data_IF_014783142582
#
_entry.id   IF_014783142582
#
_cell.length_a   1.000
_cell.length_b   1.000
_cell.length_c   1.000
_cell.angle_alpha   90.00
_cell.angle_beta   90.00
_cell.angle_gamma   90.00
#
_symmetry.space_group_name_H-M   'P 1'
#
loop_
_entity.id
_entity.type
_entity.pdbx_description
1 polymer ?
#
# COMPACT_ATOMS: atom_id res chain seq x y z
N UNK A 1 -9.14 -30.85 19.09
CA UNK A 1 -10.40 -30.25 19.91
C UNK A 1 -9.95 -28.56 20.45
N UNK A 2 -9.61 -27.63 19.16
CA UNK A 2 -9.48 -26.29 19.77
C UNK A 2 -9.87 -25.21 18.79
N UNK A 3 -10.75 -25.68 17.37
CA UNK A 3 -10.45 -25.10 16.08
C UNK A 3 -12.23 -24.46 16.40
N UNK A 4 -13.20 -24.54 17.08
CA UNK A 4 -14.80 -24.13 16.97
C UNK A 4 -14.69 -22.94 17.80
N UNK A 5 -14.46 -22.63 18.53
CA UNK A 5 -14.76 -21.52 19.83
C UNK A 5 -14.72 -20.23 19.09
N UNK A 6 -13.77 -19.57 18.44
CA UNK A 6 -13.54 -18.24 17.73
C UNK A 6 -14.59 -17.59 16.59
N UNK A 7 -15.12 -18.15 16.18
CA UNK A 7 -16.54 -17.93 15.57
C UNK A 7 -17.71 -17.53 15.66
N UNK A 8 -17.99 -17.41 17.30
CA UNK A 8 -19.04 -17.02 17.75
C UNK A 8 -19.13 -15.96 18.53
N UNK A 9 -17.53 -14.98 18.99
CA UNK A 9 -18.02 -13.43 19.27
C UNK A 9 -17.97 -12.08 18.45
N UNK A 10 -18.42 -12.86 17.03
CA UNK A 10 -18.44 -11.66 16.02
C UNK A 10 -19.98 -11.57 15.79
N UNK A 11 -20.73 -12.73 15.63
CA UNK A 11 -22.49 -12.46 15.60
C UNK A 11 -22.88 -11.35 16.64
N UNK A 12 -22.56 -11.35 18.24
CA UNK A 12 -23.49 -10.50 19.13
C UNK A 12 -23.27 -9.35 19.27
N UNK A 13 -22.18 -8.62 18.35
CA UNK A 13 -21.81 -7.04 18.25
C UNK A 13 -22.75 -6.45 17.40
N UNK A 14 -23.11 -7.14 16.68
CA UNK A 14 -23.68 -6.54 15.52
C UNK A 14 -25.12 -6.59 15.26
N UNK A 15 -25.63 -6.45 16.64
CA UNK A 15 -27.23 -6.11 16.77
C UNK A 15 -27.44 -4.82 17.83
N UNK A 16 -26.87 -3.79 18.18
CA UNK A 16 -26.71 -3.11 19.42
C UNK A 16 -27.09 -1.71 18.60
N UNK A 17 -26.63 -1.54 17.57
CA UNK A 17 -26.85 0.09 16.87
C UNK A 17 -27.41 -0.24 15.60
N UNK A 18 -28.59 0.32 15.31
CA UNK A 18 -29.32 0.44 13.99
C UNK A 18 -28.23 1.23 12.70
N UNK A 19 -27.62 1.82 13.30
CA UNK A 19 -26.11 2.49 11.88
C UNK A 19 -25.96 1.72 11.80
N UNK A 20 -24.95 0.48 12.48
CA UNK A 20 -23.72 -0.27 12.26
C UNK A 20 -24.57 -1.25 11.34
N UNK A 21 -25.30 -1.62 11.46
CA UNK A 21 -26.21 -2.37 10.44
C UNK A 21 -26.52 -1.89 9.18
N UNK A 22 -27.04 -0.57 8.62
CA UNK A 22 -27.13 -0.13 7.44
C UNK A 22 -25.13 -0.12 6.69
N UNK A 23 -24.61 0.22 7.52
CA UNK A 23 -23.15 0.71 7.02
C UNK A 23 -21.97 -0.36 6.52
N UNK A 24 -22.70 -1.97 7.16
CA UNK A 24 -22.22 -2.81 6.45
C UNK A 24 -22.51 -3.32 5.17
N UNK A 25 -23.43 -2.67 5.10
CA UNK A 25 -24.27 -3.35 3.41
C UNK A 25 -23.88 -2.02 2.38
N UNK A 26 -23.33 -1.31 2.60
CA UNK A 26 -22.95 -0.59 1.47
C UNK A 26 -22.01 -1.68 0.59
N UNK A 27 -21.65 -0.95 -0.64
CA UNK A 27 -20.73 -1.94 -1.65
C UNK A 27 -19.39 -0.96 -1.12
N UNK A 28 -18.44 -1.62 -0.26
CA UNK A 28 -17.51 -1.14 -0.19
C UNK A 28 -16.30 -0.88 -1.59
N UNK A 29 -15.96 0.05 -1.55
CA UNK A 29 -14.59 -0.05 -2.89
C UNK A 29 -13.64 -0.07 -2.66
N UNK A 30 -12.48 -0.99 -2.74
CA UNK A 30 -11.22 -1.41 -2.35
C UNK A 30 -10.02 -0.77 -3.11
N UNK A 31 -9.06 -0.50 -2.40
CA UNK A 31 -7.33 0.21 -3.05
C UNK A 31 -6.53 -0.81 -2.70
N UNK A 32 -6.49 -0.61 -3.86
CA UNK A 32 -4.93 -2.01 -3.74
C UNK A 32 -3.62 -0.69 -3.66
N UNK A 33 -2.83 -0.52 -3.09
CA UNK A 33 -1.51 -0.15 -3.33
C UNK A 33 -0.21 -1.10 -3.62
N UNK A 34 -0.40 -1.26 -4.63
CA UNK A 34 0.74 -2.17 -5.34
C UNK A 34 1.93 -1.70 -5.26
N UNK A 35 2.98 -1.86 -4.40
CA UNK A 35 4.34 -1.41 -4.34
C UNK A 35 5.69 -1.90 -4.13
N UNK A 36 6.61 -1.70 -3.15
CA UNK A 36 8.03 -2.58 -3.02
C UNK A 36 7.90 -1.95 -1.33
N UNK A 37 9.00 -2.54 -0.91
CA UNK A 37 9.57 -2.34 0.50
C UNK A 37 9.78 -1.16 0.50
N UNK A 38 10.11 0.45 1.65
CA UNK A 38 10.78 1.50 1.68
C UNK A 38 10.28 2.56 0.34
N UNK A 39 8.77 2.27 -0.38
CA UNK A 39 8.82 3.49 -1.15
C UNK A 39 7.99 4.37 -0.85
N UNK A 40 7.52 4.38 0.76
CA UNK A 40 6.69 5.65 1.57
C UNK A 40 5.35 5.21 1.99
N UNK A 41 5.13 3.81 1.25
CA UNK A 41 4.00 2.86 0.99
C UNK A 41 2.86 2.97 2.39
N UNK A 42 3.64 2.83 3.48
CA UNK A 42 2.87 3.24 4.93
C UNK A 42 2.83 4.26 5.16
N UNK A 43 3.14 5.28 4.52
CA UNK A 43 3.13 6.79 4.83
C UNK A 43 1.69 7.02 3.74
N UNK A 44 2.00 6.59 2.52
CA UNK A 44 0.74 6.89 1.39
C UNK A 44 -0.55 6.05 2.42
N UNK A 45 -0.57 5.04 3.03
CA UNK A 45 -1.70 4.39 3.81
C UNK A 45 -2.22 5.19 4.79
N UNK A 46 -1.30 6.12 5.52
CA UNK A 46 -1.61 6.57 6.41
C UNK A 46 -2.29 8.12 5.80
N UNK A 47 -1.71 8.72 5.11
CA UNK A 47 -2.61 9.90 4.30
C UNK A 47 -3.84 9.34 3.56
N UNK A 48 -3.54 8.19 3.20
CA UNK A 48 -4.94 8.14 2.52
C UNK A 48 -6.15 7.26 3.48
N UNK A 49 -5.98 6.69 4.82
CA UNK A 49 -7.00 6.69 5.79
C UNK A 49 -7.16 7.67 7.00
N UNK A 50 -6.50 9.55 6.42
CA UNK A 50 -6.55 10.36 7.07
C UNK A 50 -7.75 11.14 6.49
N UNK A 51 -8.71 10.40 5.45
CA UNK A 51 -9.72 11.12 5.17
C UNK A 51 -10.60 9.85 5.32
N UNK A 52 -11.91 10.40 5.58
CA UNK A 52 -12.92 9.87 6.02
C UNK A 52 -13.62 8.84 5.39
N UNK A 53 -13.45 8.83 4.25
CA UNK A 53 -14.00 7.76 3.20
C UNK A 53 -12.82 6.77 3.18
N UNK A 54 -12.02 6.99 3.72
CA UNK A 54 -10.76 5.08 3.90
C UNK A 54 -10.57 4.77 4.56
N UNK A 55 -10.81 3.53 5.14
CA UNK A 55 -10.35 2.76 5.87
C UNK A 55 -9.56 1.58 5.55
N UNK A 56 -8.26 1.78 6.66
CA UNK A 56 -7.40 0.67 6.80
C UNK A 56 -5.77 1.33 6.33
N UNK A 57 -4.77 0.88 7.43
CA UNK A 57 -3.05 1.65 6.81
C UNK A 57 -2.35 0.53 6.79
N UNK A 58 -2.72 -0.77 7.25
CA UNK A 58 -1.89 -1.70 7.70
C UNK A 58 -1.66 -2.76 6.43
N UNK A 59 -0.57 -3.39 6.39
CA UNK A 59 -0.01 -4.43 5.24
C UNK A 59 -1.00 -6.04 5.60
N UNK A 60 -1.85 -6.84 4.91
CA UNK A 60 -2.49 -7.92 5.58
C UNK A 60 -1.83 -8.86 5.15
N UNK A 61 -0.68 -8.70 4.36
CA UNK A 61 -0.18 -10.20 3.93
C UNK A 61 -0.87 -11.19 3.37
N UNK A 62 -1.90 -10.80 2.29
CA UNK A 62 -2.83 -11.59 2.03
C UNK A 62 -2.73 -11.78 0.42
N UNK A 63 -3.41 -12.44 -0.32
CA UNK A 63 -3.56 -12.94 -1.67
C UNK A 63 -4.99 -13.08 -2.02
N UNK A 64 -5.65 -12.16 -2.91
CA UNK A 64 -7.45 -12.30 -3.36
C UNK A 64 -7.19 -12.31 -4.61
N UNK A 65 -8.20 -13.90 -4.54
CA UNK A 65 -8.16 -14.55 -5.46
C UNK A 65 -10.08 -14.64 -5.76
N UNK A 66 -10.73 -13.84 -4.84
CA UNK A 66 -11.98 -13.75 -4.99
C UNK A 66 -12.41 -12.86 -4.27
N UNK A 67 -14.31 -12.73 -4.46
CA UNK A 67 -14.69 -11.51 -3.80
C UNK A 67 -14.63 -12.01 -1.64
N UNK A 68 -14.49 -13.07 -1.63
CA UNK A 68 -14.66 -13.78 -0.46
C UNK A 68 -13.43 -13.20 0.41
N UNK A 69 -12.20 -12.85 -0.48
CA UNK A 69 -11.10 -12.11 0.56
C UNK A 69 -11.50 -10.54 0.33
N UNK A 70 -11.94 -9.78 -0.08
CA UNK A 70 -12.45 -8.79 -0.34
C UNK A 70 -13.37 -8.52 0.81
N UNK A 71 -13.87 -9.65 1.03
CA UNK A 71 -14.79 -9.40 2.49
C UNK A 71 -13.46 -9.82 3.95
N UNK A 72 -13.11 -10.53 3.69
CA UNK A 72 -12.01 -10.74 4.76
C UNK A 72 -11.27 -9.85 5.06
N UNK A 73 -10.82 -8.89 3.94
CA UNK A 73 -9.75 -7.84 4.09
C UNK A 73 -10.87 -6.41 4.65
N UNK A 74 -11.87 -6.60 4.52
CA UNK A 74 -12.89 -5.81 5.07
C UNK A 74 -12.74 -6.13 6.58
N UNK A 75 -13.35 -7.41 6.72
CA UNK A 75 -13.25 -7.50 8.28
C UNK A 75 -11.81 -7.57 9.37
N UNK A 76 -10.63 -7.17 8.00
CA UNK A 76 -9.83 -7.33 8.92
C UNK A 76 -8.92 -5.63 9.30
N UNK A 77 -9.55 -4.93 8.61
CA UNK A 77 -9.70 -3.47 8.44
C UNK A 77 -10.61 -3.29 9.69
N UNK A 78 -11.77 -3.68 10.00
CA UNK A 78 -12.70 -3.20 10.81
C UNK A 78 -11.79 -4.03 11.96
N UNK A 79 -11.31 -5.08 12.04
CA UNK A 79 -10.43 -5.52 13.51
C UNK A 79 -9.62 -5.18 13.53
N UNK A 80 -8.65 -3.69 13.64
CA UNK A 80 -7.61 -3.24 12.83
C UNK A 80 -7.76 -1.52 13.38
N UNK A 81 -8.81 -1.34 12.71
CA UNK A 81 -8.94 0.11 13.18
C UNK A 81 -9.76 0.58 14.35
N UNK A 82 -9.21 0.90 15.27
CA UNK A 82 -9.92 1.60 16.31
C UNK A 82 -11.22 2.56 16.78
N UNK A 83 -11.46 3.09 15.60
CA UNK A 83 -12.88 3.65 15.38
C UNK A 83 -13.11 3.75 14.10
N UNK A 84 -14.58 4.59 13.82
CA UNK A 84 -14.72 4.82 12.78
C UNK A 84 -14.73 4.33 11.32
N UNK A 85 -15.66 2.95 10.88
CA UNK A 85 -15.15 2.40 9.64
C UNK A 85 -16.46 2.76 9.01
N UNK A 86 -17.10 4.13 8.74
CA UNK A 86 -18.03 4.68 7.71
C UNK A 86 -16.97 4.59 6.29
N UNK A 87 -15.87 4.55 6.12
CA UNK A 87 -15.54 4.88 5.16
C UNK A 87 -16.08 4.22 3.35
N UNK A 88 -16.20 5.07 2.85
CA UNK A 88 -16.20 4.49 1.06
C UNK A 88 -15.33 3.07 0.92
N UNK A 89 -13.92 3.24 1.04
CA UNK A 89 -12.97 2.22 0.50
C UNK A 89 -12.13 1.85 1.70
N UNK A 90 -11.94 0.55 1.87
CA UNK A 90 -10.95 -0.37 2.15
C UNK A 90 -9.71 -0.64 1.36
N UNK A 91 -8.61 -0.12 2.37
CA UNK A 91 -7.52 -0.15 1.84
C UNK A 91 -6.50 -1.02 2.60
N UNK A 92 -5.63 -1.99 1.46
CA UNK A 92 -4.50 -3.15 1.64
C UNK A 92 -3.37 -2.21 1.12
N UNK A 93 -2.26 -2.72 1.21
CA UNK A 93 -1.09 -2.46 0.29
C UNK A 93 -0.54 -4.05 0.40
N UNK A 94 0.13 -3.94 -1.15
CA UNK A 94 0.68 -5.61 -1.49
C UNK A 94 2.22 -5.37 -1.58
N UNK A 95 2.80 -5.72 -1.48
CA UNK A 95 4.62 -5.12 -1.64
C UNK A 95 5.31 -6.02 -1.92
N UNK A 96 4.83 -7.37 -2.02
CA UNK A 96 5.80 -8.65 -2.16
C UNK A 96 4.98 -9.38 -3.27
N UNK A 97 6.05 -10.36 -4.00
CA UNK A 97 5.30 -11.13 -4.71
C UNK A 97 4.82 -12.19 -4.73
N UNK A 98 4.83 -12.75 -3.42
CA UNK A 98 3.90 -14.02 -2.61
C UNK A 98 2.58 -13.67 -2.45
N UNK A 99 2.37 -12.12 -2.54
CA UNK A 99 0.39 -12.07 -2.58
C UNK A 99 0.40 -11.25 -3.53
N UNK A 100 -0.74 -12.24 -4.21
CA UNK A 100 -1.19 -11.76 -5.50
C UNK A 100 -2.82 -11.15 -5.39
N UNK A 101 -3.19 -10.48 -6.56
CA UNK A 101 -4.71 -10.18 -6.99
C UNK A 101 -4.98 -10.79 -8.09
N UNK A 102 -6.40 -11.76 -8.34
CA UNK A 102 -6.35 -11.99 -9.19
C UNK A 102 -6.97 -11.17 -10.13
N UNK A 103 -6.31 -11.02 -11.67
CA UNK A 103 -7.11 -10.01 -12.33
C UNK A 103 -8.35 -10.41 -12.90
N UNK A 104 -9.65 -11.27 -12.37
CA UNK A 104 -10.83 -10.88 -12.56
C UNK A 104 -11.21 -10.03 -11.28
N UNK A 105 -10.45 -9.78 -10.59
CA UNK A 105 -10.65 -8.63 -9.43
C UNK A 105 -10.59 -7.17 -10.17
N UNK A 106 -9.44 -7.12 -10.51
CA UNK A 106 -8.87 -5.80 -11.24
C UNK A 106 -9.66 -5.36 -12.28
N UNK A 107 -10.24 -5.92 -12.61
CA UNK A 107 -11.18 -5.43 -13.94
C UNK A 107 -12.50 -5.21 -12.93
N UNK A 108 -12.58 -5.02 -11.83
CA UNK A 108 -13.98 -4.76 -11.12
C UNK A 108 -13.99 -3.08 -10.92
N UNK A 109 -14.93 -2.38 -11.08
CA UNK A 109 -15.78 -1.18 -11.27
C UNK A 109 -15.69 -0.76 -9.47
N UNK A 110 -15.42 -1.60 -8.75
CA UNK A 110 -15.26 -1.06 -6.93
C UNK A 110 -13.87 -1.46 -6.70
N UNK A 111 -13.16 -1.58 -7.74
CA UNK A 111 -11.47 -2.16 -7.14
C UNK A 111 -10.62 -1.02 -8.07
N UNK A 112 -9.90 0.14 -6.90
CA UNK A 112 -8.91 0.72 -7.72
C UNK A 112 -7.65 0.05 -7.15
N UNK A 113 -6.30 0.77 -8.09
CA UNK A 113 -5.08 -0.31 -7.67
C UNK A 113 -4.40 1.61 -8.11
N UNK A 114 -3.44 1.36 -6.88
CA UNK A 114 -2.41 2.69 -6.94
C UNK A 114 -1.25 1.90 -7.43
N UNK A 115 -0.24 2.17 -8.66
CA UNK A 115 0.92 1.63 -8.12
C UNK A 115 1.91 2.65 -7.54
N UNK A 116 3.23 2.71 -7.55
CA UNK A 116 4.19 3.25 -6.75
C UNK A 116 5.38 2.82 -6.36
N UNK A 117 6.79 3.11 -7.21
CA UNK A 117 7.60 2.49 -7.34
C UNK A 117 8.61 4.26 -6.96
N UNK A 118 9.69 3.30 -6.28
CA UNK A 118 10.62 4.57 -5.53
C UNK A 118 12.14 4.32 -6.06
N UNK A 119 12.80 4.69 -6.75
CA UNK A 119 14.22 4.45 -6.88
C UNK A 119 15.33 4.12 -6.25
N UNK A 120 16.10 3.05 -6.49
CA UNK A 120 16.55 1.65 -6.12
C UNK A 120 17.42 2.46 -5.45
N UNK A 121 18.63 2.85 -5.60
CA UNK A 121 19.35 3.66 -4.85
C UNK A 121 19.00 3.43 -3.18
N UNK A 122 18.25 4.93 -3.10
CA UNK A 122 17.69 4.79 -1.41
C UNK A 122 16.72 3.93 -1.09
N UNK A 123 16.19 3.37 -2.19
CA UNK A 123 15.33 1.80 -1.67
C UNK A 123 16.11 0.62 -1.41
N UNK A 124 16.95 0.60 -1.72
CA UNK A 124 18.04 -0.72 -1.00
C UNK A 124 19.08 -0.08 0.15
N UNK A 125 19.36 1.04 0.45
CA UNK A 125 20.45 1.61 1.53
C UNK A 125 19.09 1.38 2.65
N UNK A 126 17.75 2.44 2.28
CA UNK A 126 16.71 2.24 3.83
C UNK A 126 16.67 0.77 3.83
N UNK A 127 16.28 -0.07 2.93
CA UNK A 127 15.71 -1.21 3.08
C UNK A 127 16.67 -2.34 4.29
N UNK A 128 18.19 -2.03 3.57
CA UNK A 128 19.59 -2.19 4.92
C UNK A 128 19.79 -1.87 6.05
N UNK A 129 19.41 -0.48 6.03
CA UNK A 129 19.78 -0.12 7.37
C UNK A 129 18.48 -0.06 8.42
N UNK A 130 17.27 -0.42 7.74
CA UNK A 130 16.02 -0.68 8.56
C UNK A 130 16.18 -2.17 8.81
N UNK A 131 16.62 -3.31 8.09
CA UNK A 131 17.20 -4.68 8.76
C UNK A 131 18.16 -4.85 9.69
N UNK A 132 19.74 -4.20 9.57
CA UNK A 132 20.04 -3.52 10.65
C UNK A 132 19.93 -3.33 11.89
N UNK A 133 18.86 -2.46 12.03
CA UNK A 133 18.18 -1.93 13.13
C UNK A 133 17.45 -2.56 13.67
N UNK A 134 16.95 -3.73 13.46
CA UNK A 134 15.56 -4.36 13.61
C UNK A 134 16.72 -6.13 13.67
N UNK A 135 16.93 -6.79 12.50
CA UNK A 135 17.43 -8.19 12.88
C UNK A 135 18.67 -8.38 12.38
N UNK A 136 19.94 -8.11 12.83
CA UNK A 136 21.45 -8.18 12.14
C UNK A 136 21.71 -9.56 11.50
N UNK A 137 20.44 -10.14 11.74
CA UNK A 137 20.42 -12.04 11.15
C UNK A 137 19.49 -12.11 9.96
N UNK A 138 18.64 -10.98 9.16
CA UNK A 138 17.78 -10.82 8.18
C UNK A 138 18.53 -11.31 7.03
N UNK A 139 18.26 -11.34 6.19
CA UNK A 139 18.57 -11.55 4.49
C UNK A 139 18.94 -9.74 4.15
N UNK A 140 17.84 -8.94 4.31
CA UNK A 140 18.24 -7.71 3.89
C UNK A 140 19.25 -7.06 4.65
N UNK A 141 19.79 -7.34 5.42
CA UNK A 141 21.49 -6.64 5.77
C UNK A 141 21.88 -7.01 4.61
N UNK A 142 22.27 -7.80 3.58
CA UNK A 142 22.92 -7.98 2.28
C UNK A 142 22.48 -6.88 1.26
N UNK A 143 23.35 -6.40 1.09
CA UNK A 143 22.41 -5.04 0.04
C UNK A 143 22.39 -5.91 -1.82
N UNK A 144 23.35 -7.24 -1.50
CA UNK A 144 23.30 -7.57 -3.02
C UNK A 144 21.79 -8.46 -3.14
N UNK A 145 21.58 -9.06 -2.18
CA UNK A 145 19.94 -10.29 -1.96
C UNK A 145 18.85 -8.85 -1.85
N UNK A 146 19.09 -7.61 -1.36
CA UNK A 146 18.12 -6.41 -1.48
C UNK A 146 18.17 -6.25 -2.57
N UNK A 147 18.79 -6.01 -3.37
CA UNK A 147 19.02 -5.38 -4.65
C UNK A 147 18.54 -6.45 -5.80
N UNK A 148 18.65 -7.55 -5.78
CA UNK A 148 18.02 -8.82 -6.16
C UNK A 148 16.39 -9.07 -6.27
N UNK A 149 16.03 -8.55 -4.92
CA UNK A 149 14.51 -8.73 -4.52
C UNK A 149 13.40 -7.44 -5.21
N UNK A 150 14.28 -5.92 -5.22
CA UNK A 150 13.91 -4.97 -5.97
C UNK A 150 13.70 -5.16 -7.47
N UNK A 151 14.99 -5.75 -7.97
CA UNK A 151 14.66 -5.94 -9.87
C UNK A 151 13.25 -7.05 -9.61
N UNK A 152 13.28 -8.48 -9.28
CA UNK A 152 12.22 -9.13 -8.99
C UNK A 152 11.02 -8.25 -8.70
N UNK A 153 11.05 -7.39 -7.69
CA UNK A 153 9.54 -6.80 -7.18
C UNK A 153 9.27 -5.96 -8.69
N UNK A 154 10.43 -5.11 -8.91
CA UNK A 154 9.27 -3.84 -10.02
C UNK A 154 9.47 -4.71 -11.24
N UNK A 155 9.51 -5.75 -11.91
CA UNK A 155 10.17 -6.09 -12.90
C UNK A 155 8.48 -7.03 -13.17
N UNK A 156 8.14 -7.83 -11.28
CA UNK A 156 6.93 -7.93 -11.34
C UNK A 156 5.70 -7.12 -11.41
N UNK A 157 6.20 -5.82 -10.75
CA UNK A 157 4.87 -4.53 -10.70
C UNK A 157 4.80 -4.65 -12.32
N UNK A 158 5.37 -3.96 -13.53
CA UNK A 158 5.87 -3.95 -14.51
C UNK A 158 4.89 -4.83 -15.21
N UNK A 159 5.00 -6.74 -15.23
CA UNK A 159 4.32 -7.08 -15.81
C UNK A 159 2.76 -7.22 -15.21
N UNK A 160 2.16 -7.02 -14.07
CA UNK A 160 0.96 -6.44 -13.25
C UNK A 160 0.40 -5.35 -14.01
N UNK A 161 1.05 -3.89 -13.72
CA UNK A 161 0.92 -2.81 -15.05
C UNK A 161 0.12 -3.26 -16.46
N UNK A 162 0.73 -4.33 -17.08
CA UNK A 162 -0.03 -4.24 -18.43
C UNK A 162 -1.19 -5.10 -18.08
N UNK A 163 -1.42 -5.60 -17.64
CA UNK A 163 -3.11 -6.60 -17.43
C UNK A 163 -4.12 -5.06 -17.08
N UNK A 164 -5.07 -5.28 -17.36
CA UNK A 164 -6.45 -5.06 -17.55
C UNK A 164 -7.34 -4.55 -16.17
N UNK A 165 -7.38 -2.73 -15.93
CA UNK A 165 -7.78 -2.61 -14.54
C UNK A 165 -9.28 -1.58 -15.15
N UNK A 166 -9.92 -2.01 -14.11
CA UNK A 166 -11.06 -0.83 -14.30
C UNK A 166 -10.50 0.69 -13.99
N UNK A 167 -9.82 0.81 -12.98
CA UNK A 167 -9.35 2.06 -12.11
C UNK A 167 -7.49 1.44 -12.08
N UNK A 168 -6.68 1.91 -12.36
CA UNK A 168 -5.77 2.08 -12.01
C UNK A 168 -4.93 3.80 -11.99
N UNK A 169 -3.85 3.98 -11.47
CA UNK A 169 -2.85 4.90 -11.58
C UNK A 169 -1.52 4.72 -11.27
N UNK A 170 -1.22 4.94 -11.70
CA UNK A 170 1.16 5.31 -11.21
C UNK A 170 1.24 6.57 -10.00
N UNK A 171 2.19 6.96 -8.96
CA UNK A 171 2.85 7.87 -8.88
C UNK A 171 4.26 7.40 -8.65
N UNK A 172 5.01 8.27 -8.92
CA UNK A 172 6.52 8.56 -8.02
C UNK A 172 6.17 8.42 -6.59
N UNK A 173 7.26 7.71 -5.95
CA UNK A 173 6.93 7.33 -4.25
C UNK A 173 7.61 8.88 -4.12
N UNK A 174 8.77 9.05 -4.80
CA UNK A 174 9.57 10.17 -3.70
C UNK A 174 8.57 11.17 -4.22
N UNK A 175 7.67 11.74 -5.06
CA UNK A 175 6.66 13.06 -4.78
C UNK A 175 6.15 13.23 -3.79
N UNK A 176 5.91 11.79 -3.16
CA UNK A 176 5.12 12.35 -1.70
C UNK A 176 5.97 12.86 -0.91
N UNK A 177 7.22 13.11 -1.12
CA UNK A 177 8.34 14.14 -0.14
C UNK A 177 8.39 15.20 -0.96
N UNK A 178 8.72 15.56 -2.23
CA UNK A 178 8.91 16.43 -3.20
C UNK A 178 8.28 17.35 -3.71
N UNK A 179 7.23 16.53 -4.14
CA UNK A 179 5.67 17.18 -4.58
C UNK A 179 4.54 16.95 -4.54
N UNK A 180 4.36 17.32 -2.54
CA UNK A 180 3.49 16.34 -2.25
C UNK A 180 1.85 16.93 -2.50
N UNK A 181 1.87 18.62 -2.54
CA UNK A 181 0.21 19.11 -3.03
C UNK A 181 -0.21 18.25 -4.64
N UNK A 182 0.82 17.80 -5.62
CA UNK A 182 0.46 17.37 -6.80
C UNK A 182 -0.28 15.70 -6.78
N UNK A 183 1.15 15.31 -5.81
CA UNK A 183 0.61 13.91 -5.56
C UNK A 183 -1.32 13.66 -4.67
N UNK A 184 -1.39 14.50 -3.55
CA UNK A 184 -2.58 14.43 -2.68
C UNK A 184 -3.69 14.93 -4.03
N UNK A 185 -3.51 15.79 -4.40
CA UNK A 185 -4.49 16.23 -5.47
C UNK A 185 -5.01 15.49 -6.54
N UNK A 186 -3.99 14.52 -7.03
CA UNK A 186 -4.41 13.55 -7.80
C UNK A 186 -4.81 12.12 -7.64
N UNK A 187 -4.45 11.68 -6.35
CA UNK A 187 -4.95 10.82 -5.52
C UNK A 187 -6.50 11.03 -5.05
N UNK A 188 -7.00 12.57 -4.58
CA UNK A 188 -7.85 12.65 -4.69
C UNK A 188 -8.97 12.73 -5.45
N UNK A 189 -8.88 13.22 -6.83
CA UNK A 189 -9.34 12.95 -7.71
C UNK A 189 -9.48 11.55 -8.47
N UNK A 190 -8.07 10.93 -8.75
CA UNK A 190 -8.36 9.16 -8.77
C UNK A 190 -9.34 8.71 -8.10
N UNK A 191 -9.67 9.03 -6.87
CA UNK A 191 -10.33 8.44 -5.88
C UNK A 191 -12.32 8.90 -5.26
N UNK A 192 -12.10 9.91 -6.37
CA UNK A 192 -12.77 10.92 -6.10
C UNK A 192 -13.56 11.24 -4.93
N UNK A 193 -12.82 11.13 -4.13
CA UNK A 193 -12.76 11.79 -2.69
C UNK A 193 -13.90 13.08 -2.29
N UNK A 194 -14.80 13.41 -1.57
CA UNK A 194 -15.24 14.50 -1.14
C UNK A 194 -14.80 15.52 -0.10
N UNK A 195 -13.53 14.79 0.23
CA UNK A 195 -12.75 15.87 0.89
C UNK A 195 -11.29 15.70 0.30
N UNK A 196 -10.13 17.09 -0.17
CA UNK A 196 -9.54 16.92 -0.05
C UNK A 196 -7.92 15.70 0.86
N UNK A 197 -6.76 14.64 0.13
CA UNK A 197 -5.56 14.60 1.11
C UNK A 197 -5.13 15.40 1.99
N UNK A 198 -4.67 15.59 2.72
CA UNK A 198 -3.33 16.09 3.29
C UNK A 198 -2.41 15.58 4.29
N UNK A 199 -1.44 16.50 4.33
CA UNK A 199 -0.56 15.85 4.66
C UNK A 199 -0.28 15.53 6.25
N UNK A 200 -1.28 15.67 7.01
CA UNK A 200 -1.38 15.28 8.23
C UNK A 200 -2.25 13.78 8.49
N UNK A 201 -1.76 12.85 8.67
CA UNK A 201 -2.56 11.84 9.64
C UNK A 201 -2.27 11.08 11.05
N UNK A 202 -3.38 10.77 11.98
CA UNK A 202 -3.79 9.94 12.65
C UNK A 202 -2.57 8.86 12.62
N UNK A 203 -1.79 8.74 14.25
CA UNK A 203 -1.20 7.50 14.04
C UNK A 203 -2.10 6.62 14.91
N UNK A 204 -2.01 5.38 15.11
CA UNK A 204 -3.45 4.48 15.59
C UNK A 204 -2.08 3.02 16.24
N UNK A 205 -3.00 2.57 16.77
CA UNK A 205 -1.98 1.51 18.19
C UNK A 205 -1.06 0.40 16.96
N UNK A 206 -1.44 0.42 15.65
CA UNK A 206 -0.19 -0.51 14.80
C UNK A 206 0.49 0.27 14.08
N UNK A 207 0.51 1.76 14.63
CA UNK A 207 1.81 2.64 14.00
C UNK A 207 3.21 2.83 14.34
N UNK A 208 3.92 2.44 13.11
CA UNK A 208 5.38 2.18 13.47
C UNK A 208 6.07 0.30 14.40
N UNK A 209 4.44 -0.53 14.33
CA UNK A 209 5.32 -1.55 14.68
C UNK A 209 5.39 -2.95 13.73
N UNK A 210 6.61 -3.56 13.61
CA UNK A 210 7.08 -4.49 12.51
C UNK A 210 5.54 -5.33 12.22
N UNK A 211 6.20 -5.38 10.81
CA UNK A 211 4.95 -6.47 10.27
C UNK A 211 3.97 -5.45 9.78
N UNK A 212 3.45 -4.91 10.37
CA UNK A 212 2.00 -4.07 9.93
C UNK A 212 2.31 -2.57 9.06
N UNK A 213 3.82 -2.23 8.82
CA UNK A 213 4.26 -1.26 8.02
C UNK A 213 5.58 -0.43 7.97
N UNK A 214 5.94 0.19 8.18
CA UNK A 214 6.95 1.00 8.10
C UNK A 214 7.65 1.15 9.85
N UNK A 215 8.35 0.69 10.35
CA UNK A 215 9.17 0.42 11.93
C UNK A 215 9.21 1.90 11.95
N UNK A 216 9.62 2.73 11.07
CA UNK A 216 10.83 3.86 11.85
C UNK A 216 9.86 5.34 12.25
N UNK A 217 10.59 5.89 12.98
CA UNK A 217 10.13 7.41 14.17
C UNK A 217 9.35 7.93 12.75
N UNK A 218 9.98 7.96 11.72
CA UNK A 218 9.05 9.29 10.73
C UNK A 218 7.58 8.71 10.89
N UNK A 219 7.07 7.84 10.68
CA UNK A 219 5.41 7.44 10.67
C UNK A 219 4.56 7.69 11.49
N UNK A 220 5.22 8.05 13.25
CA UNK A 220 4.40 8.51 14.10
C UNK A 220 4.80 9.81 14.29
N UNK A 221 5.16 10.85 13.35
CA UNK A 221 5.50 11.79 13.54
C UNK A 221 3.56 12.37 13.01
N UNK A 222 2.79 12.11 12.40
CA UNK A 222 1.55 12.95 11.99
C UNK A 222 1.75 13.80 11.15
N UNK A 223 2.81 13.46 10.77
CA UNK A 223 2.89 14.41 8.96
C UNK A 223 3.93 13.69 8.18
N UNK A 224 4.37 14.62 6.97
CA UNK A 224 4.97 14.05 6.52
C UNK A 224 6.84 14.32 6.88
N UNK A 225 7.72 14.08 6.93
CA UNK A 225 8.63 14.21 7.32
C UNK A 225 9.80 13.92 6.36
N UNK A 226 10.12 15.35 5.58
CA UNK A 226 10.77 15.72 4.86
C UNK A 226 12.23 15.21 4.88
N UNK A 227 13.06 16.14 5.72
CA UNK A 227 14.61 15.51 6.20
C UNK A 227 14.36 14.45 7.25
N UNK A 228 14.66 13.14 5.92
CA UNK A 228 15.24 11.90 6.60
C UNK A 228 16.42 11.41 6.95
N UNK A 229 17.29 10.43 7.41
CA UNK A 229 18.21 10.03 7.75
C UNK A 229 19.12 9.63 5.87
N UNK A 230 20.09 10.24 6.26
CA UNK A 230 20.55 9.31 5.04
C UNK A 230 21.43 8.17 5.34
N UNK A 231 21.58 7.21 3.95
CA UNK A 231 22.13 6.13 4.07
C UNK A 231 23.56 5.73 3.21
N UNK A 232 23.52 7.01 2.65
CA UNK A 232 24.41 7.29 1.39
C UNK A 232 25.91 6.23 1.91
N UNK A 233 25.92 5.83 3.08
CA UNK A 233 27.62 5.35 3.96
C UNK A 233 27.14 3.93 2.89
N UNK A 234 26.22 3.05 3.14
CA UNK A 234 25.58 1.98 2.44
C UNK A 234 25.73 1.71 1.10
N UNK A 235 26.89 1.10 1.12
CA UNK A 235 27.56 0.81 -0.07
C UNK A 235 26.87 -0.44 -0.87
N UNK A 236 26.50 -0.03 -2.22
CA UNK A 236 25.27 -1.20 -3.12
C UNK A 236 26.64 -1.68 -4.39
N UNK A 237 26.75 -2.86 -4.73
CA UNK A 237 27.29 -3.16 -5.71
C UNK A 237 26.86 -2.54 -7.12
N UNK A 238 27.80 -1.71 -7.88
CA UNK A 238 27.56 -0.89 -8.80
C UNK A 238 26.90 -1.59 -10.18
N UNK A 239 27.47 -3.35 -10.57
CA UNK A 239 27.11 -3.68 -11.46
C UNK A 239 25.27 -3.76 -11.24
N UNK A 240 25.49 -4.65 -10.06
CA UNK A 240 23.75 -4.57 -9.60
C UNK A 240 22.83 -3.54 -9.40
N UNK A 241 23.64 -2.71 -8.86
CA UNK A 241 22.53 -0.99 -9.06
C UNK A 241 22.32 -0.81 -10.34
N UNK A 242 23.02 -0.69 -11.03
CA UNK A 242 22.79 -0.58 -13.03
C UNK A 242 22.04 -1.54 -13.41
N UNK A 243 21.63 -2.60 -12.89
CA UNK A 243 20.48 -3.75 -13.29
C UNK A 243 19.22 -3.32 -12.41
N UNK A 244 19.48 -2.76 -11.50
CA UNK A 244 18.24 -2.24 -10.60
C UNK A 244 17.69 -1.11 -11.28
N UNK A 245 18.59 -0.12 -11.93
CA UNK A 245 18.23 1.33 -12.31
C UNK A 245 17.17 1.02 -14.34
N UNK A 246 17.82 0.47 -14.37
CA UNK A 246 17.01 -0.40 -15.47
C UNK A 246 15.83 -1.05 -15.59
N UNK A 247 16.02 -1.71 -14.58
CA UNK A 247 14.97 -2.15 -14.37
C UNK A 247 13.52 -1.30 -13.37
N UNK A 248 14.27 -0.30 -12.88
CA UNK A 248 13.38 0.54 -12.45
C UNK A 248 12.64 1.13 -13.44
N UNK A 249 13.87 1.76 -14.49
CA UNK A 249 12.82 2.59 -15.58
C UNK A 249 11.94 1.92 -16.97
N UNK A 250 12.55 0.65 -17.04
CA UNK A 250 11.66 0.06 -17.88
C UNK A 250 10.29 -0.07 -17.05
N UNK A 251 10.31 -0.64 -15.80
CA UNK A 251 8.65 -0.44 -14.99
C UNK A 251 8.08 0.90 -15.01
N UNK A 252 8.67 2.36 -14.82
CA UNK A 252 8.37 3.74 -14.82
C UNK A 252 8.12 4.02 -16.25
N UNK A 253 8.51 3.84 -17.00
CA UNK A 253 7.98 3.72 -18.76
C UNK A 253 6.65 3.01 -19.17
N UNK A 254 6.38 1.72 -18.77
CA UNK A 254 5.07 1.19 -18.88
C UNK A 254 4.04 1.64 -17.64
N UNK A 255 4.55 1.80 -15.88
CA UNK A 255 3.62 2.28 -15.54
C UNK A 255 2.72 3.86 -15.27
N UNK A 256 4.10 4.59 -15.97
CA UNK A 256 3.81 6.18 -16.62
C UNK A 256 2.66 5.83 -17.72
N UNK A 257 2.45 5.12 -18.49
CA UNK A 257 1.02 5.26 -19.56
C UNK A 257 -0.09 4.74 -18.48
N UNK A 258 -0.32 4.73 -17.69
CA UNK A 258 -1.68 4.14 -16.64
C UNK A 258 -2.52 5.20 -16.32
N UNK A 259 -3.17 5.52 -17.26
CA UNK A 259 -4.55 6.57 -17.60
C UNK A 259 -5.16 6.92 -16.05
N UNK A 260 -4.56 7.99 -15.67
CA UNK A 260 -5.74 8.45 -14.51
C UNK A 260 -7.35 8.60 -15.01
N UNK A 261 -7.88 7.31 -15.14
CA UNK A 261 -10.03 7.64 -15.71
C UNK A 261 -9.81 6.14 -15.71
N UNK A 262 -11.60 6.32 -16.02
CA UNK A 262 -12.42 5.29 -16.03
C UNK A 262 -12.02 4.98 -17.35
N UNK A 263 -12.06 3.26 -17.53
CA UNK A 263 -12.03 2.36 -19.13
C UNK A 263 -13.63 3.50 -19.49
N UNK A 264 -13.62 3.68 -20.51
CA UNK A 264 -14.99 4.44 -21.16
C UNK A 264 -15.78 2.34 -21.44
N UNK A 265 -16.98 2.81 -21.05
CA UNK A 265 -17.70 1.63 -21.02
C UNK A 265 -18.08 0.80 -21.87
N UNK A 266 -17.53 1.49 -23.22
CA UNK A 266 -18.00 0.86 -24.74
C UNK A 266 -16.43 0.82 -25.60
N UNK A 267 -15.79 -0.59 -25.03
CA UNK A 267 -15.05 -1.51 -26.10
C UNK A 267 -15.63 -3.00 -26.40
#
# INVERSE_FOLDING_TARGET
MNGLKRYARGARALVSDPRTGLEVVRPKRYIFIQSHMRSYSSLLCHILNSNPEVAGYVETHRSYKGTSDLWRLKQTVFDTAAAETGGRYVLDKVLHNRSTIDPVLLRRDNVYVVFSLREPVRTVQSTVAMARSLDPDDWKVDPLRVVRYYIKRVDHLRRLALLEYSHATYIDAQDLIDDTPRVLSELTAFLDLSEPLREEYQTSKLTGVPTYGDPSEYIKSGNIVRTRQDYSDIEVPAAELAEAVEAYERAVEVLSELRSGPLDPAS
#
